data_IF_338117996273
#
_entry.id   IF_338117996273
#
_cell.length_a   1.000
_cell.length_b   1.000
_cell.length_c   1.000
_cell.angle_alpha   90.00
_cell.angle_beta   90.00
_cell.angle_gamma   90.00
#
_symmetry.space_group_name_H-M   'P 1'
#
loop_
_entity.id
_entity.type
_entity.pdbx_description
1 polymer ?
#
# COMPACT_ATOMS: atom_id res chain seq x y z
N UNK A 1 19.59 -10.33 8.73
CA UNK A 1 19.20 -11.36 9.34
C UNK A 1 17.96 -12.04 8.57
N UNK A 2 17.61 -13.28 7.73
CA UNK A 2 16.47 -14.31 7.36
C UNK A 2 15.38 -14.53 8.50
N UNK A 3 14.58 -14.40 8.42
CA UNK A 3 13.76 -15.45 8.96
C UNK A 3 12.87 -16.00 8.07
N UNK A 4 13.90 -17.36 7.68
CA UNK A 4 13.01 -18.28 6.69
C UNK A 4 13.10 -19.60 7.94
N UNK A 5 12.17 -20.47 7.60
CA UNK A 5 11.73 -21.63 8.74
C UNK A 5 12.90 -22.82 7.69
N UNK A 6 13.26 -23.54 8.68
CA UNK A 6 13.64 -24.20 8.64
C UNK A 6 13.41 -25.82 8.98
N UNK A 7 13.68 -27.07 8.23
CA UNK A 7 13.64 -28.13 8.22
C UNK A 7 14.62 -29.14 8.38
N UNK A 8 14.72 -30.20 9.37
CA UNK A 8 15.70 -31.24 9.45
C UNK A 8 15.52 -31.97 8.41
N UNK A 9 16.33 -32.10 7.55
CA UNK A 9 16.69 -33.17 6.24
C UNK A 9 17.07 -34.81 6.84
N UNK A 10 16.82 -35.82 5.81
CA UNK A 10 16.61 -37.16 6.15
C UNK A 10 18.08 -37.30 6.82
N UNK A 11 19.24 -36.75 6.54
CA UNK A 11 20.38 -36.94 6.56
C UNK A 11 21.12 -36.15 8.16
N UNK A 12 19.96 -35.55 8.70
CA UNK A 12 20.17 -34.57 9.82
C UNK A 12 20.65 -33.34 9.40
N UNK A 13 21.11 -33.14 8.44
CA UNK A 13 20.89 -31.46 8.27
C UNK A 13 19.61 -30.51 8.52
N UNK A 14 20.57 -29.14 8.43
CA UNK A 14 19.18 -28.56 8.68
C UNK A 14 19.35 -27.39 7.11
N UNK A 15 17.83 -27.29 6.56
CA UNK A 15 18.01 -26.89 4.98
C UNK A 15 16.63 -25.77 5.66
N UNK A 16 16.61 -25.13 4.51
CA UNK A 16 15.38 -24.17 4.32
C UNK A 16 14.19 -25.11 4.12
N UNK A 17 13.31 -24.61 4.83
CA UNK A 17 11.67 -25.28 4.13
C UNK A 17 11.25 -24.99 3.08
N UNK A 18 10.94 -25.30 2.32
CA UNK A 18 10.48 -25.51 0.78
C UNK A 18 8.34 -25.34 1.44
N UNK A 19 7.85 -25.00 0.54
CA UNK A 19 6.11 -25.35 0.71
C UNK A 19 5.76 -26.99 0.17
N UNK A 20 5.38 -27.57 1.21
CA UNK A 20 5.42 -28.89 1.08
C UNK A 20 6.17 -29.53 2.42
N UNK A 21 7.12 -29.33 3.10
CA UNK A 21 7.69 -30.06 4.04
C UNK A 21 6.97 -29.67 5.32
N UNK A 22 5.41 -28.67 5.73
CA UNK A 22 4.75 -28.87 6.51
C UNK A 22 4.82 -27.84 7.69
N UNK A 23 5.80 -26.72 7.76
CA UNK A 23 6.35 -25.83 8.36
C UNK A 23 4.96 -24.89 8.47
N UNK A 24 4.32 -24.93 7.62
CA UNK A 24 3.37 -23.56 7.11
C UNK A 24 2.04 -24.54 8.33
N UNK A 25 1.91 -25.91 7.86
CA UNK A 25 0.46 -26.15 8.84
C UNK A 25 0.92 -26.66 10.53
N UNK A 26 2.43 -26.56 10.36
CA UNK A 26 2.87 -26.79 12.00
C UNK A 26 2.76 -25.73 12.25
N UNK A 27 3.22 -24.04 11.84
CA UNK A 27 2.50 -22.80 12.54
C UNK A 27 1.22 -22.85 12.82
N UNK A 28 0.57 -23.13 11.74
CA UNK A 28 -1.17 -22.68 11.85
C UNK A 28 -1.64 -23.60 13.00
N UNK A 29 -1.09 -24.83 13.44
CA UNK A 29 -1.73 -25.79 14.37
C UNK A 29 -0.79 -25.18 15.97
N UNK A 30 0.41 -25.05 15.67
CA UNK A 30 0.62 -24.10 16.79
C UNK A 30 -0.04 -22.68 17.07
N UNK A 31 -0.78 -21.69 16.10
CA UNK A 31 -1.60 -20.67 16.35
C UNK A 31 -2.91 -21.37 17.27
N UNK A 32 -3.13 -22.07 16.79
CA UNK A 32 -4.43 -22.77 16.39
C UNK A 32 -5.02 -23.12 18.25
N UNK A 33 -3.76 -23.63 18.91
CA UNK A 33 -3.56 -23.93 20.03
C UNK A 33 -3.04 -22.66 21.52
N UNK A 34 -2.32 -21.37 20.40
CA UNK A 34 -2.27 -20.70 21.26
C UNK A 34 -3.22 -20.07 22.18
N UNK A 35 -2.63 -19.28 22.80
CA UNK A 35 -3.70 -17.86 23.88
C UNK A 35 -3.36 -17.04 23.04
N UNK A 36 -4.63 -16.06 22.94
CA UNK A 36 -4.63 -14.72 21.84
C UNK A 36 -3.08 -14.21 21.93
N UNK A 37 -2.56 -14.18 22.89
CA UNK A 37 -1.18 -13.59 23.02
C UNK A 37 -0.31 -14.43 23.95
N UNK A 38 0.67 -14.66 23.72
CA UNK A 38 1.61 -15.33 24.51
C UNK A 38 3.28 -15.11 24.01
N UNK A 39 4.42 -15.01 25.37
CA UNK A 39 5.81 -14.87 24.97
C UNK A 39 6.44 -15.85 25.27
N UNK A 40 7.82 -16.19 24.14
CA UNK A 40 8.47 -16.98 24.33
C UNK A 40 9.78 -16.70 24.67
N UNK A 41 10.42 -16.01 25.51
CA UNK A 41 11.93 -15.96 24.86
C UNK A 41 11.83 -14.78 24.43
N UNK A 42 12.20 -14.31 23.34
CA UNK A 42 12.18 -12.87 22.42
C UNK A 42 10.76 -12.73 21.46
N UNK A 43 10.55 -13.93 20.96
CA UNK A 43 9.27 -13.88 20.07
C UNK A 43 7.66 -13.66 20.84
N UNK A 44 7.27 -12.69 20.23
CA UNK A 44 5.45 -12.60 21.07
C UNK A 44 4.61 -13.35 19.72
N UNK A 45 3.97 -14.17 20.42
CA UNK A 45 2.71 -15.06 19.38
C UNK A 45 1.64 -14.08 19.08
N UNK A 46 0.93 -13.94 18.46
CA UNK A 46 -0.32 -13.31 18.77
C UNK A 46 -1.25 -14.66 17.45
N UNK A 47 -2.23 -14.66 18.26
CA UNK A 47 -3.35 -15.85 17.38
C UNK A 47 -4.72 -15.53 17.59
N UNK A 48 -5.41 -15.23 16.74
CA UNK A 48 -7.04 -14.69 16.45
C UNK A 48 -7.96 -15.37 16.20
N UNK A 49 -7.63 -16.22 14.89
CA UNK A 49 -8.76 -16.97 14.23
C UNK A 49 -8.09 -18.11 13.71
N UNK A 50 -6.92 -18.54 13.51
CA UNK A 50 -6.06 -19.84 13.34
C UNK A 50 -6.64 -20.94 13.93
N UNK A 51 -6.75 -22.01 12.84
CA UNK A 51 -7.14 -23.33 12.48
C UNK A 51 -6.32 -24.42 11.82
N UNK A 52 -6.03 -25.62 12.78
CA UNK A 52 -5.18 -26.90 11.72
C UNK A 52 -5.62 -26.75 10.43
N UNK A 53 -5.35 -26.48 9.65
CA UNK A 53 -4.98 -27.28 7.95
C UNK A 53 -4.26 -27.82 7.44
N UNK A 54 -4.53 -28.60 6.49
CA UNK A 54 -3.43 -29.11 5.80
C UNK A 54 -3.47 -29.08 4.11
N UNK A 55 -2.43 -29.02 3.70
CA UNK A 55 -1.78 -28.95 2.41
C UNK A 55 -1.73 -27.41 1.48
N UNK A 56 0.01 -27.33 1.89
CA UNK A 56 0.89 -26.20 1.20
C UNK A 56 0.66 -26.46 -0.26
N UNK A 57 0.81 -25.42 -0.57
CA UNK A 57 1.41 -24.90 -1.87
C UNK A 57 2.23 -23.24 -2.06
N UNK A 58 2.89 -23.40 -3.29
CA UNK A 58 3.85 -22.25 -3.43
C UNK A 58 2.44 -20.72 -3.78
N UNK A 59 3.02 -19.33 -3.51
CA UNK A 59 2.52 -18.84 -4.41
C UNK A 59 3.49 -18.24 -5.54
N UNK A 60 2.62 -18.78 -6.88
CA UNK A 60 3.28 -18.23 -7.96
C UNK A 60 3.44 -16.77 -8.19
N UNK A 61 3.64 -15.92 -7.89
CA UNK A 61 4.02 -14.71 -7.95
C UNK A 61 5.37 -14.13 -7.55
N UNK A 62 5.76 -12.64 -7.78
CA UNK A 62 7.17 -12.32 -7.13
C UNK A 62 7.18 -11.62 -6.17
N UNK A 63 7.19 -11.53 -4.78
CA UNK A 63 7.22 -11.40 -3.82
C UNK A 63 8.50 -11.08 -2.89
N UNK A 64 8.48 -9.93 -2.16
CA UNK A 64 9.40 -9.54 -1.39
C UNK A 64 9.69 -10.63 -0.35
N UNK A 65 8.33 -11.27 0.04
CA UNK A 65 8.44 -12.19 1.25
C UNK A 65 8.09 -13.68 0.70
N UNK A 66 8.60 -14.92 1.36
CA UNK A 66 8.10 -15.63 1.11
C UNK A 66 6.82 -16.53 1.59
N UNK A 67 5.62 -16.62 1.01
CA UNK A 67 4.63 -16.94 0.81
C UNK A 67 4.07 -18.65 1.26
N UNK A 68 3.14 -18.65 1.49
CA UNK A 68 2.67 -20.22 1.48
C UNK A 68 1.12 -19.93 1.28
N UNK A 69 0.48 -20.43 0.50
CA UNK A 69 -0.89 -21.30 1.04
C UNK A 69 -1.06 -22.40 1.77
N UNK A 70 -2.05 -22.23 2.63
CA UNK A 70 -2.40 -23.80 3.21
C UNK A 70 -4.02 -23.95 3.20
N UNK A 71 -4.06 -25.10 2.24
CA UNK A 71 -5.37 -25.38 2.18
C UNK A 71 -6.47 -25.05 1.89
N UNK A 72 -6.50 -23.81 0.97
CA UNK A 72 -6.87 -22.64 0.94
C UNK A 72 -8.12 -21.97 1.35
N UNK A 73 -7.41 -22.32 2.55
CA UNK A 73 -7.78 -21.70 3.74
C UNK A 73 -7.06 -20.49 4.58
N UNK A 74 -5.46 -20.74 4.08
CA UNK A 74 -4.65 -19.34 5.07
C UNK A 74 -3.48 -18.89 4.20
N UNK A 75 -2.87 -18.01 4.51
CA UNK A 75 -1.77 -17.47 3.67
C UNK A 75 -0.74 -17.22 5.02
N UNK A 76 0.08 -18.23 4.40
CA UNK A 76 1.13 -17.51 5.59
C UNK A 76 2.52 -16.72 5.04
N UNK A 77 2.95 -15.79 5.15
CA UNK A 77 4.00 -14.60 4.48
C UNK A 77 4.68 -14.83 5.64
N UNK A 78 6.40 -15.32 5.43
CA UNK A 78 7.78 -15.27 5.82
C UNK A 78 8.17 -14.13 5.55
N UNK A 79 8.75 -13.04 6.76
CA UNK A 79 9.54 -12.13 6.55
C UNK A 79 11.04 -12.78 6.24
N UNK A 80 11.48 -12.99 5.56
CA UNK A 80 12.78 -13.29 4.23
C UNK A 80 13.58 -12.38 4.81
N UNK A 81 13.76 -11.75 4.65
CA UNK A 81 14.83 -10.07 5.55
C UNK A 81 13.63 -9.56 6.68
N UNK A 82 14.79 -9.69 7.84
CA UNK A 82 14.21 -9.30 9.21
C UNK A 82 14.87 -7.69 8.91
N UNK A 83 14.10 -6.92 8.95
CA UNK A 83 14.52 -5.60 9.41
C UNK A 83 14.72 -5.11 10.38
N UNK A 84 16.21 -4.44 10.81
CA UNK A 84 16.42 -3.99 12.07
C UNK A 84 15.67 -2.34 12.15
N UNK A 85 14.85 -2.69 13.23
CA UNK A 85 13.68 -1.34 13.32
C UNK A 85 12.44 -1.93 13.49
N UNK A 86 11.49 -0.89 14.02
CA UNK A 86 10.14 -1.05 14.63
C UNK A 86 9.47 -1.41 13.16
N UNK A 87 8.64 -2.36 13.22
CA UNK A 87 7.84 -2.81 12.12
C UNK A 87 6.20 -2.49 12.42
N UNK A 88 5.33 -1.87 11.31
CA UNK A 88 4.28 -1.06 11.58
C UNK A 88 3.67 -2.15 11.13
N UNK A 89 3.06 -3.30 10.58
CA UNK A 89 2.28 -4.17 10.26
C UNK A 89 1.58 -4.50 11.59
N UNK A 90 2.43 -5.23 12.69
CA UNK A 90 2.10 -6.03 13.99
C UNK A 90 1.00 -5.04 14.52
N UNK A 91 1.27 -3.72 15.06
CA UNK A 91 0.66 -2.47 15.17
C UNK A 91 -1.01 -2.38 14.47
N UNK A 92 -0.42 -1.96 13.16
CA UNK A 92 -1.74 -1.54 12.48
C UNK A 92 -2.76 -3.08 12.40
N UNK A 93 -2.44 -3.82 12.07
CA UNK A 93 -3.00 -5.17 12.47
C UNK A 93 -4.70 -5.62 12.99
N UNK A 94 -3.81 -5.53 14.75
CA UNK A 94 -4.23 -4.94 16.00
C UNK A 94 -5.35 -3.98 16.06
N UNK A 95 -4.91 -2.88 15.78
CA UNK A 95 -5.53 -1.64 15.66
C UNK A 95 -6.72 -1.78 14.97
N UNK A 96 -6.54 -2.34 13.71
CA UNK A 96 -7.81 -2.10 12.91
C UNK A 96 -8.75 -3.64 13.07
N UNK A 97 -8.03 -4.87 13.64
CA UNK A 97 -8.96 -5.84 14.29
C UNK A 97 -9.81 -5.89 15.00
N UNK A 98 -9.24 -4.51 16.28
CA UNK A 98 -9.92 -4.23 17.55
C UNK A 98 -11.17 -3.26 16.72
N UNK A 99 -10.82 -2.28 16.20
CA UNK A 99 -11.93 -1.38 15.54
C UNK A 99 -13.22 -1.77 14.42
N UNK A 100 -12.60 -3.23 14.20
CA UNK A 100 -14.05 -4.10 13.57
C UNK A 100 -13.59 -3.58 11.97
N UNK A 101 -12.66 -2.84 11.87
CA UNK A 101 -12.15 -2.93 9.71
C UNK A 101 -12.43 -4.45 9.21
N UNK A 102 -12.89 -4.80 8.10
CA UNK A 102 -13.29 -5.87 7.56
C UNK A 102 -12.97 -6.37 6.29
N UNK A 103 -12.72 -5.09 5.42
CA UNK A 103 -12.08 -4.78 4.31
C UNK A 103 -10.64 -5.06 4.58
N UNK A 104 -10.20 -6.00 4.95
CA UNK A 104 -8.38 -6.87 4.81
C UNK A 104 -8.93 -8.40 5.19
N UNK A 105 -7.64 -9.05 4.59
CA UNK A 105 -7.86 -10.48 4.46
C UNK A 105 -7.75 -11.00 6.06
N UNK A 106 -8.68 -11.88 6.36
CA UNK A 106 -8.35 -11.81 7.91
C UNK A 106 -7.74 -12.52 8.51
N UNK A 107 -7.06 -11.73 9.63
CA UNK A 107 -5.56 -11.93 10.63
C UNK A 107 -6.24 -13.44 11.39
N UNK A 108 -5.15 -14.17 10.69
CA UNK A 108 -5.19 -15.12 12.15
C UNK A 108 -4.25 -15.43 12.70
N UNK A 109 -3.10 -14.77 12.54
CA UNK A 109 -2.25 -14.38 13.96
C UNK A 109 -0.99 -14.36 12.91
N UNK A 110 0.26 -13.50 14.03
CA UNK A 110 1.46 -13.08 13.42
C UNK A 110 2.76 -13.20 14.95
N UNK A 111 3.84 -13.59 14.58
CA UNK A 111 5.10 -13.68 15.26
C UNK A 111 5.88 -12.36 15.27
N UNK A 112 6.36 -12.05 16.48
CA UNK A 112 7.14 -10.83 16.21
C UNK A 112 8.15 -11.77 16.89
N UNK A 113 9.76 -10.54 16.65
CA UNK A 113 11.00 -10.61 17.23
C UNK A 113 10.90 -10.04 17.84
N UNK A 114 11.83 -9.80 19.05
CA UNK A 114 12.37 -8.70 19.95
C UNK A 114 14.19 -9.06 20.17
N UNK A 115 14.75 -8.57 19.18
CA UNK A 115 16.29 -8.85 19.90
C UNK A 115 17.12 -7.53 20.85
N UNK A 116 17.38 -8.60 21.95
CA UNK A 116 17.20 -7.83 23.63
C UNK A 116 16.15 -6.41 23.58
N UNK A 117 16.82 -5.58 23.85
CA UNK A 117 16.32 -4.44 24.41
C UNK A 117 15.49 -3.64 22.96
N UNK A 118 15.89 -4.41 21.69
CA UNK A 118 15.34 -3.90 20.45
C UNK A 118 13.77 -3.76 19.92
N UNK A 119 13.81 -2.88 18.92
CA UNK A 119 12.22 -2.74 18.25
C UNK A 119 12.08 -4.47 18.44
N UNK A 120 10.46 -4.28 18.39
CA UNK A 120 9.97 -5.68 17.65
C UNK A 120 9.98 -5.31 16.44
N UNK A 121 9.82 -6.72 15.66
CA UNK A 121 10.19 -6.81 14.24
C UNK A 121 8.92 -7.80 13.45
N UNK A 122 8.59 -8.04 12.63
CA UNK A 122 7.32 -8.84 11.76
C UNK A 122 8.45 -10.23 11.88
N UNK A 123 7.82 -11.24 11.89
CA UNK A 123 8.60 -12.63 11.56
C UNK A 123 8.03 -13.40 10.30
N UNK A 124 6.42 -13.72 10.67
CA UNK A 124 5.46 -14.01 10.21
C UNK A 124 4.26 -13.49 10.50
N UNK A 125 3.59 -13.41 9.19
CA UNK A 125 1.78 -12.91 9.01
C UNK A 125 1.23 -14.03 8.47
N UNK A 126 0.08 -14.42 9.16
CA UNK A 126 -0.90 -15.14 8.43
C UNK A 126 -2.29 -14.57 8.67
N UNK A 127 -2.71 -14.83 7.63
CA UNK A 127 -4.10 -14.13 6.90
C UNK A 127 -4.80 -15.02 6.27
N UNK A 128 -6.50 -15.04 6.05
CA UNK A 128 -7.18 -15.98 5.65
C UNK A 128 -6.85 -16.03 3.96
N UNK A 129 -6.72 -16.51 3.15
CA UNK A 129 -6.72 -16.82 1.89
C UNK A 129 -8.00 -16.22 1.07
N UNK A 130 -7.56 -15.63 -0.08
CA UNK A 130 -9.05 -15.51 -0.74
C UNK A 130 -9.02 -16.05 -2.21
N UNK A 131 -9.43 -17.21 -2.13
CA UNK A 131 -9.84 -17.80 -3.31
C UNK A 131 -10.23 -17.19 -4.37
N UNK A 132 -9.46 -17.06 -5.59
CA UNK A 132 -9.94 -16.07 -7.11
C UNK A 132 -9.15 -14.78 -7.24
N UNK A 133 -8.67 -13.80 -5.93
CA UNK A 133 -8.58 -12.96 -5.89
C UNK A 133 -7.64 -12.17 -6.79
N UNK A 134 -8.18 -11.22 -7.74
CA UNK A 134 -7.40 -10.43 -8.63
C UNK A 134 -6.40 -9.80 -7.43
N UNK A 135 -5.06 -9.34 -8.50
CA UNK A 135 -4.53 -8.37 -7.99
C UNK A 135 -4.75 -6.37 -8.65
N UNK A 136 -4.21 -5.55 -7.55
CA UNK A 136 -5.01 -4.31 -8.25
C UNK A 136 -4.51 -3.77 -9.46
N UNK A 137 -3.41 -3.96 -10.01
CA UNK A 137 -2.73 -3.73 -11.08
C UNK A 137 -3.97 -4.28 -12.30
N UNK A 138 -4.37 -5.79 -11.67
CA UNK A 138 -4.74 -6.77 -12.99
C UNK A 138 -6.21 -5.92 -13.65
N UNK A 139 -6.90 -6.04 -12.24
CA UNK A 139 -8.29 -5.52 -12.27
C UNK A 139 -8.64 -4.07 -12.50
N UNK A 140 -7.77 -3.27 -12.20
CA UNK A 140 -7.45 -2.03 -12.27
C UNK A 140 -7.45 -1.44 -14.17
N UNK A 141 -6.05 -2.22 -14.40
CA UNK A 141 -5.87 -1.86 -15.89
C UNK A 141 -6.88 -2.65 -16.53
N UNK A 142 -7.35 -3.79 -16.54
CA UNK A 142 -8.67 -4.37 -17.73
C UNK A 142 -9.55 -3.47 -17.37
N UNK A 143 -9.79 -3.02 -16.31
CA UNK A 143 -11.50 -2.36 -15.72
C UNK A 143 -11.52 -1.13 -16.56
N UNK A 144 -10.53 0.09 -16.46
CA UNK A 144 -10.03 1.33 -16.93
C UNK A 144 -10.16 0.54 -18.69
N UNK A 145 -9.13 -0.26 -18.79
CA UNK A 145 -9.12 -0.42 -20.99
C UNK A 145 -10.37 -0.89 -21.49
N UNK A 146 -11.16 -1.54 -20.60
CA UNK A 146 -12.93 -2.26 -20.87
C UNK A 146 -13.44 -0.93 -20.89
N UNK A 147 -13.11 0.17 -19.92
CA UNK A 147 -14.68 1.44 -20.23
C UNK A 147 -13.84 2.61 -21.00
N UNK A 148 -12.69 2.71 -21.46
CA UNK A 148 -12.10 2.74 -22.63
C UNK A 148 -12.36 2.69 -23.97
N UNK A 149 -12.45 1.62 -24.05
CA UNK A 149 -12.99 0.76 -25.20
C UNK A 149 -14.40 1.15 -25.65
N UNK A 150 -15.42 1.32 -24.47
CA UNK A 150 -17.09 1.00 -24.70
C UNK A 150 -17.77 1.91 -23.83
N UNK A 151 -17.02 3.67 -23.66
CA UNK A 151 -17.33 4.32 -22.58
C UNK A 151 -18.91 4.11 -22.13
N UNK A 152 -19.51 4.38 -23.33
CA UNK A 152 -21.15 4.09 -22.73
C UNK A 152 -21.73 2.99 -21.80
N UNK A 153 -21.08 1.88 -22.45
CA UNK A 153 -21.31 0.59 -21.13
C UNK A 153 -20.88 0.23 -19.83
N UNK A 154 -19.30 1.09 -20.04
CA UNK A 154 -18.76 0.54 -18.83
C UNK A 154 -17.79 1.29 -17.79
N UNK A 155 -18.33 2.56 -18.19
CA UNK A 155 -17.95 3.78 -17.29
C UNK A 155 -18.29 3.46 -15.98
N UNK A 156 -19.15 3.31 -16.05
CA UNK A 156 -20.43 3.13 -14.60
C UNK A 156 -19.51 2.13 -13.76
N UNK A 157 -19.24 0.88 -14.59
CA UNK A 157 -18.30 -0.12 -13.68
C UNK A 157 -17.22 0.69 -13.42
N UNK A 158 -16.47 1.17 -13.66
CA UNK A 158 -15.22 1.74 -13.12
C UNK A 158 -15.82 2.71 -12.07
N UNK A 159 -16.34 3.75 -12.19
CA UNK A 159 -16.82 4.53 -11.24
C UNK A 159 -17.36 4.14 -9.90
N UNK A 160 -18.28 2.64 -10.16
CA UNK A 160 -18.18 2.05 -9.15
C UNK A 160 -17.19 1.29 -8.26
N UNK A 161 -16.41 1.03 -8.84
CA UNK A 161 -15.50 0.25 -8.32
C UNK A 161 -14.24 1.32 -7.44
N UNK A 162 -14.09 2.29 -7.99
CA UNK A 162 -13.49 3.71 -7.58
C UNK A 162 -14.51 3.73 -5.93
N UNK A 163 -15.63 4.35 -5.97
CA UNK A 163 -16.30 4.23 -5.11
C UNK A 163 -16.30 3.58 -3.92
N UNK A 164 -15.84 2.34 -4.36
CA UNK A 164 -16.19 1.07 -3.21
C UNK A 164 -14.99 1.31 -2.83
N UNK A 165 -13.99 1.24 -3.43
CA UNK A 165 -12.45 1.72 -3.16
C UNK A 165 -12.20 2.78 -2.20
N UNK A 166 -12.94 3.98 -2.57
CA UNK A 166 -12.79 5.21 -1.27
C UNK A 166 -13.94 5.04 -0.70
N UNK A 167 -14.77 4.31 -0.15
CA UNK A 167 -15.23 3.48 0.54
C UNK A 167 -14.62 3.08 1.57
N UNK A 168 -13.96 2.18 1.01
CA UNK A 168 -12.73 1.50 2.12
C UNK A 168 -12.10 1.27 2.98
N UNK A 169 -11.27 2.64 2.21
CA UNK A 169 -10.26 3.80 2.52
C UNK A 169 -10.46 4.06 3.84
N UNK A 170 -11.75 4.97 3.13
CA UNK A 170 -12.75 5.89 4.60
C UNK A 170 -12.78 4.94 6.02
N UNK A 171 -13.05 3.46 5.68
CA UNK A 171 -13.47 2.92 6.72
C UNK A 171 -11.99 2.68 7.13
N UNK A 172 -10.93 2.14 6.59
CA UNK A 172 -9.76 2.15 6.43
C UNK A 172 -9.42 3.23 7.91
N UNK A 173 -9.40 4.70 7.56
CA UNK A 173 -9.00 5.40 8.03
C UNK A 173 -9.76 5.96 9.11
N UNK A 174 -10.63 5.69 9.35
CA UNK A 174 -11.69 5.69 10.22
C UNK A 174 -11.66 4.75 11.73
N UNK A 175 -10.87 3.64 11.04
CA UNK A 175 -10.43 2.34 12.33
C UNK A 175 -9.15 2.66 12.81
N UNK A 176 -8.55 3.30 11.67
CA UNK A 176 -7.07 4.08 11.82
C UNK A 176 -7.28 5.18 13.23
N UNK A 177 -8.60 5.94 13.31
CA UNK A 177 -8.40 7.26 13.90
C UNK A 177 -7.98 7.32 15.44
N UNK A 178 -8.31 6.20 16.41
CA UNK A 178 -7.73 6.02 17.60
C UNK A 178 -6.06 6.09 17.86
N UNK A 179 -5.40 5.92 16.73
CA UNK A 179 -4.43 6.86 16.95
C UNK A 179 -3.68 7.99 15.96
N UNK A 180 -5.19 9.03 15.87
CA UNK A 180 -5.11 10.20 15.35
C UNK A 180 -3.46 11.36 16.77
N UNK A 181 -3.07 11.97 15.91
CA UNK A 181 -2.04 12.70 16.78
C UNK A 181 -2.11 14.17 15.67
N UNK A 182 -1.41 15.05 16.40
CA UNK A 182 -0.96 16.47 15.95
C UNK A 182 0.05 16.32 15.22
N UNK A 183 0.61 16.44 13.93
CA UNK A 183 1.86 16.78 13.58
C UNK A 183 2.60 18.00 13.96
N UNK A 184 3.85 17.57 14.29
CA UNK A 184 4.72 18.45 15.02
C UNK A 184 5.46 19.64 13.25
N UNK A 185 6.15 20.56 13.95
CA UNK A 185 6.67 21.13 12.58
C UNK A 185 8.06 20.31 12.30
N UNK A 186 8.95 19.41 12.82
CA UNK A 186 9.80 18.78 12.82
C UNK A 186 9.14 17.63 11.61
N UNK A 187 7.49 17.15 11.80
CA UNK A 187 7.17 15.79 11.00
C UNK A 187 6.81 17.16 9.36
N UNK A 188 6.39 17.84 9.45
CA UNK A 188 5.95 19.13 7.93
C UNK A 188 7.28 19.17 7.74
N UNK A 189 8.63 19.59 8.18
CA UNK A 189 10.19 19.37 7.60
C UNK A 189 10.67 18.58 6.86
N UNK A 190 10.54 17.09 7.85
CA UNK A 190 10.84 16.14 7.21
C UNK A 190 10.19 15.72 6.29
N UNK A 191 8.77 15.72 5.75
CA UNK A 191 7.99 15.47 4.57
C UNK A 191 8.72 16.35 3.65
N UNK A 192 8.75 17.74 4.07
CA UNK A 192 9.37 19.05 2.61
C UNK A 192 10.60 18.41 2.55
N UNK A 193 11.59 18.29 3.52
CA UNK A 193 12.98 17.76 2.78
C UNK A 193 12.93 16.74 2.15
N UNK A 194 12.22 15.50 2.66
CA UNK A 194 12.15 14.38 1.59
C UNK A 194 11.21 14.16 0.24
N UNK A 195 10.33 15.30 0.48
CA UNK A 195 9.95 15.71 -1.05
C UNK A 195 11.05 16.46 -2.44
N UNK A 196 11.36 17.95 -1.14
CA UNK A 196 12.73 18.22 -2.34
C UNK A 196 13.65 17.17 -2.94
N UNK A 197 14.44 16.30 -1.61
CA UNK A 197 15.51 15.39 -1.82
C UNK A 197 15.04 14.04 -2.96
N UNK A 198 13.70 14.01 -2.83
CA UNK A 198 13.19 12.97 -3.87
C UNK A 198 13.21 13.54 -5.07
N UNK A 199 12.79 15.03 -5.52
CA UNK A 199 13.02 15.88 -6.52
C UNK A 199 14.31 15.62 -7.09
N UNK A 200 15.19 16.02 -6.33
CA UNK A 200 16.73 16.43 -7.03
C UNK A 200 17.22 15.27 -7.21
N UNK A 201 16.84 13.64 -6.90
CA UNK A 201 16.58 12.30 -7.13
C UNK A 201 16.47 12.09 -8.17
N UNK A 202 15.03 12.45 -8.78
CA UNK A 202 13.98 12.34 -10.15
C UNK A 202 15.13 12.82 -10.73
N UNK A 203 15.15 14.14 -10.48
CA UNK A 203 16.07 15.01 -12.09
C UNK A 203 17.23 14.49 -12.58
N UNK A 204 18.25 13.86 -11.47
CA UNK A 204 19.25 13.26 -11.76
C UNK A 204 19.42 11.63 -12.54
N UNK A 205 18.30 10.88 -12.18
CA UNK A 205 17.99 9.77 -12.36
C UNK A 205 17.03 9.78 -13.46
N UNK A 206 16.33 11.29 -14.33
CA UNK A 206 15.52 10.87 -15.59
C UNK A 206 15.66 11.17 -17.03
N UNK A 207 15.12 9.97 -17.51
CA UNK A 207 15.36 10.49 -19.08
C UNK A 207 15.34 11.95 -19.27
N UNK A 208 16.44 11.67 -20.49
CA UNK A 208 16.42 14.12 -21.54
C UNK A 208 15.07 14.04 -21.46
N UNK A 209 14.00 13.44 -21.81
CA UNK A 209 12.84 14.34 -22.16
C UNK A 209 12.29 14.87 -20.42
N UNK A 210 12.15 14.09 -19.13
CA UNK A 210 11.72 14.20 -18.16
C UNK A 210 12.25 15.06 -17.53
N UNK A 211 13.66 14.84 -17.20
CA UNK A 211 14.96 15.93 -16.74
C UNK A 211 14.60 17.04 -17.31
N UNK A 212 14.25 17.73 -18.56
CA UNK A 212 14.50 18.82 -18.91
C UNK A 212 12.83 19.11 -18.52
N UNK A 213 11.69 18.34 -18.34
CA UNK A 213 10.49 19.05 -17.79
C UNK A 213 10.12 19.15 -16.32
N UNK A 214 11.63 18.72 -14.99
CA UNK A 214 11.88 18.83 -14.47
C UNK A 214 12.77 19.93 -14.30
N UNK A 215 13.21 20.42 -14.81
CA UNK A 215 14.03 21.50 -14.99
C UNK A 215 13.17 22.84 -15.28
N UNK A 216 12.63 22.51 -16.58
CA UNK A 216 11.79 24.09 -16.68
C UNK A 216 10.50 24.49 -16.00
N UNK A 217 9.74 23.30 -15.33
CA UNK A 217 9.07 23.71 -14.24
C UNK A 217 9.35 23.13 -12.73
N UNK A 218 10.52 23.30 -12.36
CA UNK A 218 11.17 23.46 -11.24
C UNK A 218 10.36 24.33 -10.60
N UNK A 219 9.94 25.76 -10.59
CA UNK A 219 9.49 26.51 -9.57
C UNK A 219 8.11 25.89 -9.06
N UNK A 220 7.41 25.25 -10.13
CA UNK A 220 5.97 25.53 -10.01
C UNK A 220 6.04 23.81 -9.19
N UNK A 221 7.00 22.89 -9.25
CA UNK A 221 7.07 21.98 -8.58
C UNK A 221 7.62 22.19 -6.83
N UNK A 222 8.58 22.58 -6.53
CA UNK A 222 9.10 23.51 -5.56
C UNK A 222 8.17 24.27 -4.74
N UNK A 223 7.35 25.12 -5.73
CA UNK A 223 6.21 25.43 -5.09
C UNK A 223 5.64 24.67 -4.51
N UNK A 224 4.74 23.96 -5.46
CA UNK A 224 4.15 22.62 -4.85
C UNK A 224 4.33 21.59 -4.12
N UNK A 225 5.60 21.21 -3.75
CA UNK A 225 6.24 20.71 -2.93
C UNK A 225 6.51 20.98 -1.26
N UNK A 226 6.74 22.48 -1.48
CA UNK A 226 6.94 23.56 -0.34
C UNK A 226 5.76 23.49 0.35
N UNK A 227 4.58 23.34 -0.25
CA UNK A 227 3.00 23.10 1.02
C UNK A 227 3.30 22.52 1.68
N UNK A 228 4.02 21.26 1.61
CA UNK A 228 4.07 20.15 2.57
C UNK A 228 4.77 20.59 4.17
N UNK A 229 5.50 21.67 3.87
CA UNK A 229 5.86 22.33 4.86
C UNK A 229 5.02 23.47 5.76
N UNK A 230 3.52 23.51 5.34
CA UNK A 230 2.36 23.99 6.48
C UNK A 230 1.49 23.15 7.04
N UNK A 231 2.08 21.43 6.79
CA UNK A 231 0.95 20.35 7.06
C UNK A 231 0.96 20.99 8.81
N UNK A 232 2.06 21.47 9.51
CA UNK A 232 2.52 21.24 11.25
C UNK A 232 0.75 21.89 11.87
N UNK A 233 0.64 21.50 12.60
CA UNK A 233 -0.47 21.39 13.48
C UNK A 233 -2.04 20.61 13.20
N UNK A 234 -1.70 19.95 11.56
CA UNK A 234 -2.37 19.00 11.25
C UNK A 234 -3.02 17.88 11.56
N UNK A 235 -3.73 17.07 11.36
CA UNK A 235 -3.97 16.08 11.52
C UNK A 235 -3.19 14.95 10.87
N UNK A 236 -2.87 13.85 12.10
CA UNK A 236 -2.46 12.22 11.44
C UNK A 236 -2.58 11.24 12.02
N UNK A 237 -2.20 9.72 11.28
CA UNK A 237 -2.76 8.95 11.90
C UNK A 237 -1.83 7.71 11.58
N UNK A 238 -1.65 6.64 12.04
CA UNK A 238 -0.87 5.51 11.67
C UNK A 238 -1.25 4.54 10.14
N UNK A 239 -1.67 5.41 9.38
CA UNK A 239 -1.92 5.21 7.96
C UNK A 239 -1.20 3.89 7.43
N UNK A 240 -1.72 3.63 6.25
CA UNK A 240 -1.20 2.56 5.47
C UNK A 240 0.29 2.73 5.09
N UNK A 241 0.68 3.92 4.61
CA UNK A 241 2.00 4.57 4.03
C UNK A 241 2.67 4.43 2.86
N UNK A 242 1.77 2.92 2.35
CA UNK A 242 2.17 2.66 0.80
C UNK A 242 1.37 2.21 0.18
N UNK A 243 -0.24 3.19 0.43
CA UNK A 243 -1.16 2.86 -0.54
C UNK A 243 -1.14 2.79 -1.85
N UNK A 244 -1.37 1.98 -2.90
CA UNK A 244 -1.90 2.35 -4.01
C UNK A 244 -2.89 1.16 -4.45
N UNK A 245 -3.06 0.96 -5.73
CA UNK A 245 -3.87 0.13 -6.47
C UNK A 245 -3.53 -1.30 -6.47
N UNK A 246 -2.15 -1.67 -6.24
CA UNK A 246 -1.83 -2.97 -5.92
C UNK A 246 -1.92 -3.28 -5.14
N UNK A 247 -1.93 -2.97 -3.71
CA UNK A 247 -2.53 -3.35 -2.41
C UNK A 247 -3.99 -3.76 -2.48
N UNK A 248 -4.72 -3.42 -3.22
CA UNK A 248 -5.92 -3.58 -3.15
C UNK A 248 -6.66 -4.86 -3.86
N UNK A 249 -7.13 -5.77 -2.89
CA UNK A 249 -7.27 -7.25 -3.99
C UNK A 249 -8.84 -7.03 -4.35
N UNK A 250 -9.48 -7.17 -5.55
CA UNK A 250 -10.89 -8.00 -5.72
C UNK A 250 -10.88 -8.90 -5.42
N UNK A 251 -12.49 -9.24 -5.29
CA UNK A 251 -12.44 -11.07 -4.72
C UNK A 251 -14.15 -10.67 -5.09
N UNK A 252 -14.43 -12.15 -4.76
CA UNK A 252 -16.27 -12.05 -4.71
C UNK A 252 -16.72 -11.53 -4.03
N UNK A 253 -16.35 -11.07 -2.48
CA UNK A 253 -16.86 -10.10 -1.85
C UNK A 253 -16.76 -8.46 -1.74
N UNK A 254 -15.90 -7.99 -2.78
CA UNK A 254 -15.54 -6.70 -3.48
C UNK A 254 -14.10 -6.68 -2.92
N UNK A 255 -13.70 -5.48 -2.56
CA UNK A 255 -11.74 -4.99 -2.47
C UNK A 255 -11.63 -5.21 -1.51
N UNK A 256 -10.45 -5.21 -0.82
CA UNK A 256 -10.07 -5.54 0.32
C UNK A 256 -8.55 -4.93 0.22
N UNK A 257 -7.92 -4.24 1.02
CA UNK A 257 -6.34 -3.85 1.25
C UNK A 257 -5.73 -4.54 2.06
N UNK A 258 -4.38 -4.51 1.46
CA UNK A 258 -3.45 -5.97 1.86
C UNK A 258 -2.00 -4.74 2.43
N UNK A 259 -1.35 -5.59 2.58
CA UNK A 259 0.52 -5.01 2.81
C UNK A 259 0.34 -3.86 3.85
N UNK A 260 0.09 -4.13 5.13
CA UNK A 260 0.53 -3.26 6.50
C UNK A 260 1.92 -2.70 6.73
N UNK A 261 2.92 -3.23 5.67
CA UNK A 261 4.25 -2.80 6.46
C UNK A 261 4.68 -1.63 5.72
N UNK A 262 3.91 -0.60 5.27
CA UNK A 262 4.53 0.18 5.00
C UNK A 262 5.26 0.82 3.86
N UNK A 263 6.02 1.97 3.47
CA UNK A 263 7.03 2.16 2.34
C UNK A 263 8.02 1.40 2.50
N UNK A 264 7.99 0.50 1.92
CA UNK A 264 9.44 -0.04 1.67
C UNK A 264 10.97 0.10 1.59
N UNK A 265 10.75 1.47 1.08
CA UNK A 265 12.44 2.89 0.36
C UNK A 265 12.26 3.29 1.87
N UNK A 266 11.39 3.81 2.67
CA UNK A 266 11.66 4.31 3.44
C UNK A 266 12.48 3.48 5.01
N UNK A 267 13.60 4.74 5.83
CA UNK A 267 13.89 3.65 7.25
C UNK A 267 12.84 2.57 7.88
N UNK A 268 12.98 1.52 8.56
CA UNK A 268 12.09 0.91 9.43
C UNK A 268 11.68 2.23 10.60
N UNK A 269 12.66 2.65 11.15
CA UNK A 269 12.23 4.09 11.92
C UNK A 269 10.74 4.94 11.45
N UNK A 270 11.07 5.70 10.15
CA UNK A 270 9.98 6.01 9.44
C UNK A 270 9.06 5.88 9.04
N UNK A 271 8.58 4.50 9.20
CA UNK A 271 7.40 3.67 8.43
C UNK A 271 6.48 3.57 9.62
N UNK A 272 6.89 3.73 10.74
CA UNK A 272 5.62 3.67 11.81
C UNK A 272 5.27 5.21 12.42
N UNK A 273 5.93 5.86 11.76
CA UNK A 273 5.44 7.19 12.28
C UNK A 273 4.23 7.85 11.91
N UNK A 274 3.31 8.58 12.01
CA UNK A 274 1.89 9.31 11.35
C UNK A 274 2.15 9.89 10.57
N UNK A 275 1.13 9.92 9.73
CA UNK A 275 0.88 10.33 8.55
C UNK A 275 -0.30 10.86 8.35
N UNK A 276 -0.34 12.55 7.11
CA UNK A 276 -1.30 12.56 6.93
C UNK A 276 -2.15 11.65 6.18
N UNK A 277 -3.21 11.77 6.31
CA UNK A 277 -4.47 10.92 5.49
C UNK A 277 -4.03 11.03 4.12
N UNK A 278 -4.03 12.34 4.17
CA UNK A 278 -4.34 12.73 2.24
C UNK A 278 -2.63 11.58 1.71
N UNK A 279 -1.76 11.91 2.42
CA UNK A 279 -0.46 10.65 1.57
C UNK A 279 -1.02 9.43 1.54
N UNK A 280 -1.72 8.78 2.15
CA UNK A 280 -2.59 7.49 1.37
C UNK A 280 -3.39 7.90 0.17
N UNK A 281 -4.38 9.03 0.64
CA UNK A 281 -5.40 9.06 -0.33
C UNK A 281 -4.75 9.59 -1.96
N UNK A 282 -3.50 10.16 -1.73
CA UNK A 282 -2.65 10.92 -2.67
C UNK A 282 -1.90 9.42 -3.63
N UNK A 283 -1.30 8.57 -3.10
CA UNK A 283 -0.98 7.68 -3.21
C UNK A 283 -2.14 6.35 -3.94
N UNK A 284 -2.88 6.43 -3.72
CA UNK A 284 -4.59 5.51 -4.48
C UNK A 284 -4.59 6.43 -5.88
N UNK A 285 -5.20 8.01 -5.30
CA UNK A 285 -5.33 8.32 -6.37
C UNK A 285 -4.32 8.44 -7.34
N UNK A 286 -3.16 8.69 -7.74
CA UNK A 286 -2.48 8.66 -8.79
C UNK A 286 -2.09 7.49 -9.17
N UNK A 287 -2.08 5.89 -8.48
CA UNK A 287 -1.93 5.07 -9.09
C UNK A 287 -3.50 4.50 -9.90
N UNK A 288 -4.59 4.99 -9.87
CA UNK A 288 -5.25 5.56 -10.65
C UNK A 288 -5.29 5.58 -12.69
N UNK A 289 -4.29 6.92 -11.97
CA UNK A 289 -3.44 7.77 -13.52
C UNK A 289 -2.44 6.24 -14.02
N UNK A 290 -1.62 6.27 -13.13
CA UNK A 290 -0.66 5.15 -13.47
C UNK A 290 -1.22 3.80 -14.09
N UNK A 291 -2.79 3.32 -13.98
CA UNK A 291 -3.24 1.81 -14.48
C UNK A 291 -3.88 2.57 -15.49
N UNK A 292 -4.32 3.93 -15.88
CA UNK A 292 -4.65 4.18 -17.39
C UNK A 292 -3.36 4.19 -17.96
N UNK A 293 -2.28 4.97 -17.43
CA UNK A 293 -0.94 4.75 -18.66
C UNK A 293 -0.81 3.39 -18.88
N UNK A 294 -0.86 2.47 -17.90
CA UNK A 294 -0.56 0.61 -18.16
C UNK A 294 -1.51 0.52 -19.50
N UNK A 295 -2.54 0.51 -19.02
CA UNK A 295 -3.76 0.11 -19.77
C UNK A 295 -3.83 0.58 -21.50
N UNK A 296 -2.86 2.10 -21.50
CA UNK A 296 -2.84 2.75 -22.92
C UNK A 296 -1.68 1.78 -23.17
N UNK A 297 -0.60 1.34 -23.07
CA UNK A 297 0.43 0.48 -23.28
C UNK A 297 0.55 -1.12 -24.08
N UNK A 298 -0.74 -1.30 -23.01
CA UNK A 298 -0.93 -2.92 -23.31
C UNK A 298 -2.45 -2.94 -24.17
N UNK A 299 -3.21 -2.31 -24.30
CA UNK A 299 -4.63 -2.41 -25.19
C UNK A 299 -4.37 -0.85 -26.25
N UNK A 300 -5.15 -1.21 -27.17
CA UNK A 300 -5.62 -0.41 -28.37
C UNK A 300 -7.23 0.56 -27.94
N UNK A 301 -6.81 1.58 -27.28
CA UNK A 301 -7.70 2.58 -26.70
C UNK A 301 -7.85 3.81 -27.08
N UNK A 302 -8.90 4.63 -27.21
CA UNK A 302 -8.71 6.02 -27.72
C UNK A 302 -8.07 6.55 -26.40
N UNK A 303 -7.59 7.68 -26.76
CA UNK A 303 -6.72 8.27 -25.71
C UNK A 303 -7.92 9.44 -24.90
N UNK A 304 -9.00 10.02 -25.33
CA UNK A 304 -10.11 10.98 -25.30
C UNK A 304 -10.55 10.27 -24.24
N UNK A 305 -11.17 8.83 -24.54
CA UNK A 305 -11.81 7.93 -23.65
C UNK A 305 -11.36 7.74 -22.42
N UNK A 306 -10.07 7.10 -22.52
CA UNK A 306 -9.09 7.25 -21.97
C UNK A 306 -8.87 7.77 -20.60
N UNK A 307 -8.51 9.08 -20.97
CA UNK A 307 -8.25 10.17 -20.25
C UNK A 307 -9.84 10.45 -19.24
N UNK A 308 -10.98 10.33 -19.96
CA UNK A 308 -12.06 10.93 -19.35
C UNK A 308 -12.85 9.73 -18.41
N UNK A 309 -12.52 8.38 -18.47
CA UNK A 309 -12.52 7.11 -17.64
C UNK A 309 -11.87 7.41 -16.47
N UNK A 310 -10.30 7.42 -16.86
CA UNK A 310 -9.73 7.67 -15.50
C UNK A 310 -9.89 8.99 -14.91
N UNK A 311 -10.06 10.32 -15.40
CA UNK A 311 -11.00 11.22 -14.22
C UNK A 311 -11.79 10.70 -13.62
N UNK A 312 -12.89 10.05 -14.34
CA UNK A 312 -14.27 9.91 -13.41
C UNK A 312 -13.96 8.82 -12.23
N UNK A 313 -12.82 7.70 -12.83
CA UNK A 313 -12.63 6.75 -11.54
C UNK A 313 -11.85 7.82 -10.72
N UNK A 314 -10.80 8.25 -10.59
CA UNK A 314 -10.06 9.23 -9.71
C UNK A 314 -11.25 9.89 -9.15
N UNK A 315 -11.89 11.09 -10.01
CA UNK A 315 -12.88 11.96 -8.86
C UNK A 315 -14.43 10.88 -7.89
N UNK A 316 -14.47 10.00 -8.76
CA UNK A 316 -15.46 8.84 -7.66
C UNK A 316 -14.76 8.14 -6.58
N UNK A 317 -13.43 7.92 -6.45
CA UNK A 317 -12.74 7.55 -5.64
C UNK A 317 -12.30 8.92 -4.19
N UNK A 318 -12.46 9.60 -4.47
CA UNK A 318 -11.93 11.56 -3.70
C UNK A 318 -13.35 11.04 -3.06
N UNK A 319 -14.34 12.10 -4.11
CA UNK A 319 -15.81 11.78 -3.22
C UNK A 319 -16.33 10.85 -2.51
N UNK A 320 -16.20 9.88 -2.69
CA UNK A 320 -16.82 8.43 -2.02
C UNK A 320 -16.09 8.81 -0.78
N UNK A 321 -14.68 8.39 -0.47
CA UNK A 321 -13.66 8.46 0.31
C UNK A 321 -14.32 9.91 1.54
N UNK A 322 -14.03 11.09 0.69
CA UNK A 322 -14.16 12.40 1.54
C UNK A 322 -15.92 12.14 2.70
N UNK A 323 -16.84 12.04 1.52
CA UNK A 323 -18.43 11.60 2.09
C UNK A 323 -17.88 10.49 3.27
N UNK A 324 -17.68 9.25 2.63
CA UNK A 324 -17.96 8.54 3.61
C UNK A 324 -17.12 8.61 4.99
N UNK A 325 -15.95 9.33 5.21
CA UNK A 325 -15.10 9.82 6.39
C UNK A 325 -15.88 10.73 6.86
N UNK A 326 -16.56 11.44 6.34
CA UNK A 326 -18.24 12.71 6.80
C UNK A 326 -19.10 11.50 7.78
N UNK A 327 -19.38 10.38 6.86
CA UNK A 327 -20.47 9.66 7.48
C UNK A 327 -20.64 9.19 8.81
N UNK A 328 -18.67 8.96 8.85
CA UNK A 328 -18.08 8.13 10.11
C UNK A 328 -17.70 9.11 10.93
N UNK A 329 -18.02 10.39 10.94
CA UNK A 329 -17.82 11.36 12.07
C UNK A 329 -16.35 11.90 11.63
N UNK A 330 -15.69 11.31 10.77
CA UNK A 330 -13.96 11.78 10.75
C UNK A 330 -13.45 12.81 9.87
N UNK A 331 -14.28 13.67 9.43
CA UNK A 331 -14.20 14.37 8.69
C UNK A 331 -13.14 15.31 8.89
N UNK A 332 -12.71 15.83 9.74
CA UNK A 332 -11.36 15.94 10.39
C UNK A 332 -10.29 15.73 10.24
N UNK A 333 -10.12 14.61 9.85
CA UNK A 333 -8.71 13.52 9.84
C UNK A 333 -8.38 13.66 8.29
N UNK A 334 -9.26 14.42 7.46
CA UNK A 334 -8.69 14.79 6.22
C UNK A 334 -8.63 16.35 5.91
N UNK A 335 -7.43 16.43 5.36
CA UNK A 335 -7.23 17.60 4.22
C UNK A 335 -7.29 17.37 2.98
N UNK A 336 -7.93 17.86 2.25
CA UNK A 336 -7.40 17.60 0.63
C UNK A 336 -6.61 18.66 0.40
N UNK A 337 -6.06 19.90 0.61
CA UNK A 337 -4.90 20.55 0.50
C UNK A 337 -3.68 19.94 0.05
N UNK A 338 -3.14 19.37 0.45
CA UNK A 338 -1.76 18.79 0.60
C UNK A 338 -1.42 17.61 -0.77
N UNK A 339 -2.82 17.49 -1.28
CA UNK A 339 -3.09 16.21 -2.03
C UNK A 339 -2.38 16.33 -3.50
N UNK A 340 -2.31 17.43 -3.90
CA UNK A 340 -1.07 17.12 -5.15
C UNK A 340 0.27 17.21 -5.22
N UNK A 341 0.36 18.21 -4.00
CA UNK A 341 1.65 17.69 -3.40
C UNK A 341 2.33 15.91 -3.35
N UNK A 342 1.51 15.69 -2.65
CA UNK A 342 1.88 14.18 -2.40
C UNK A 342 1.56 13.31 -3.42
N UNK A 343 0.68 13.41 -4.24
CA UNK A 343 0.71 12.98 -5.64
C UNK A 343 2.24 13.09 -6.76
N UNK A 344 2.21 14.10 -6.62
CA UNK A 344 3.79 14.98 -6.99
C UNK A 344 4.77 14.06 -6.86
N UNK A 345 4.67 14.34 -5.13
CA UNK A 345 5.57 13.29 -4.26
C UNK A 345 5.73 11.73 -5.20
N UNK A 346 4.71 11.03 -5.15
CA UNK A 346 4.52 9.70 -5.60
C UNK A 346 5.28 9.60 -7.05
N UNK A 347 5.21 10.34 -7.95
CA UNK A 347 5.50 10.35 -9.37
C UNK A 347 6.32 10.44 -9.61
N UNK A 348 7.19 11.26 -8.62
CA UNK A 348 8.96 11.64 -8.58
C UNK A 348 10.14 10.52 -8.30
N UNK A 349 8.83 9.56 -6.45
CA UNK A 349 9.28 8.51 -5.66
C UNK A 349 9.61 7.24 -6.97
N UNK A 350 8.25 7.16 -8.19
CA UNK A 350 7.93 6.35 -9.13
C UNK A 350 9.12 6.53 -10.17
N UNK A 351 9.76 7.73 -10.77
CA UNK A 351 10.90 7.97 -11.44
C UNK A 351 12.41 7.21 -10.63
N UNK A 352 12.60 7.79 -9.46
CA UNK A 352 13.63 7.08 -8.59
C UNK A 352 13.56 5.66 -8.65
N UNK A 353 12.45 4.62 -8.43
CA UNK A 353 12.41 3.77 -7.93
C UNK A 353 12.32 2.89 -9.42
N UNK A 354 11.91 3.54 -10.63
CA UNK A 354 11.97 2.73 -11.86
C UNK A 354 13.87 2.66 -12.64
N UNK A 355 13.89 3.95 -12.41
CA UNK A 355 15.62 3.84 -12.93
C UNK A 355 16.46 3.34 -11.89
N UNK A 356 16.12 2.83 -10.85
CA UNK A 356 17.30 2.34 -10.15
C UNK A 356 17.16 0.53 -9.81
N UNK A 357 15.67 0.30 -9.87
CA UNK A 357 14.89 -0.98 -10.13
C UNK A 357 14.38 -1.59 -10.91
N UNK A 358 13.42 -0.94 -11.85
CA UNK A 358 12.45 -1.57 -12.90
C UNK A 358 12.28 -0.56 -13.62
N UNK A 359 13.28 -0.63 -14.51
CA UNK A 359 14.08 0.52 -15.81
C UNK A 359 12.63 -0.02 -16.87
N UNK A 360 12.04 -0.87 -17.36
CA UNK A 360 11.32 -1.11 -17.71
C UNK A 360 9.54 -0.74 -17.59
N UNK A 361 9.22 0.17 -16.53
CA UNK A 361 8.49 0.78 -16.00
C UNK A 361 8.36 2.07 -15.66
N UNK A 362 9.72 2.83 -16.39
CA UNK A 362 9.80 4.58 -16.28
C UNK A 362 9.13 5.43 -17.42
N UNK A 363 8.44 4.12 -18.29
CA UNK A 363 7.06 5.04 -19.52
C UNK A 363 5.86 4.93 -18.53
N UNK A 364 5.94 4.85 -17.20
CA UNK A 364 4.61 5.20 -16.14
C UNK A 364 5.28 6.54 -15.92
N UNK A 365 6.41 6.68 -15.36
CA UNK A 365 6.15 8.21 -14.06
C UNK A 365 6.34 9.30 -15.41
N UNK A 366 7.29 9.12 -16.15
CA UNK A 366 7.34 9.75 -17.51
C UNK A 366 6.12 10.41 -17.95
N UNK A 367 5.00 9.53 -18.16
CA UNK A 367 3.93 9.70 -19.02
C UNK A 367 2.77 10.91 -17.60
N UNK A 368 2.99 9.91 -16.46
CA UNK A 368 2.27 10.83 -15.39
C UNK A 368 2.83 12.21 -14.56
N UNK A 369 4.05 12.52 -14.80
CA UNK A 369 4.36 13.60 -14.85
C UNK A 369 3.76 15.10 -15.62
N UNK A 370 3.74 14.92 -16.78
CA UNK A 370 2.88 16.10 -17.33
C UNK A 370 1.68 15.87 -17.15
N UNK A 371 1.64 14.79 -17.25
CA UNK A 371 -0.11 14.57 -17.33
C UNK A 371 -0.49 15.60 -15.73
N UNK A 372 -0.07 15.41 -14.65
CA UNK A 372 -0.08 15.93 -13.23
C UNK A 372 0.36 17.31 -13.25
N UNK A 373 1.14 17.72 -13.74
CA UNK A 373 1.87 19.40 -13.46
C UNK A 373 0.68 19.94 -14.73
N UNK A 374 -0.37 19.29 -15.71
CA UNK A 374 -1.08 19.97 -16.56
C UNK A 374 -2.43 20.32 -15.83
N UNK A 375 -2.59 19.63 -15.36
CA UNK A 375 -3.90 19.50 -14.24
C UNK A 375 -4.11 20.70 -13.34
N UNK A 376 -5.22 21.70 -14.26
CA UNK A 376 -5.84 22.78 -13.86
C UNK A 376 -5.93 22.45 -12.03
N UNK A 377 -5.52 23.57 -11.65
CA UNK A 377 -5.82 23.59 -10.12
C UNK A 377 -7.74 23.59 -10.00
N UNK A 378 -8.22 23.14 -9.72
CA UNK A 378 -9.60 23.49 -9.44
C UNK A 378 -9.47 24.07 -8.00
N UNK A 379 -9.69 25.36 -8.31
CA UNK A 379 -9.73 26.41 -7.00
C UNK A 379 -11.02 26.28 -6.86
N UNK A 380 -10.98 25.52 -5.03
CA UNK A 380 -12.74 25.24 -4.64
C UNK A 380 -12.83 27.02 -4.49
N UNK A 381 -14.07 26.81 -4.96
CA UNK A 381 -15.12 28.09 -4.49
C UNK A 381 -15.67 28.17 -3.84
#
# INVERSE_FOLDING_TARGET
MAAVPEVRAPDGSWRRAHPGDGVAEALLTMLAAAPETSTTGSFTVRAWAARSVAGERAIAVDQTNESVIVGDAAVVKWATHLLQGPHPAPHRIEVLRANGFRSMPSPWGLITWRPGDGPQTLVVNVDGYLPGAVDGWTWAVELIAEAARLPALRTAAVVAAATDVGTMVAELHSALSITAATASQADADRWCAAAFATLDQAQALSSSETADLLRERRDEIERTLGGLGALAGGPVIEGHGDLHVGQVLQHAGGYVVTDFDGNPVLPAAERVLPIPAALDVAGLAQSLTHAAIVARRHHEVDDRALSAVEQAARQAFLDSYARRLTELGHAGLYDAAPLRAFRLQQVLREIVYAARHLPRWMYVPDAALPMLLDERTIRAS
#
